data_IF_852981783238
#
_entry.id   IF_852981783238
#
_cell.length_a   1.000
_cell.length_b   1.000
_cell.length_c   1.000
_cell.angle_alpha   90.00
_cell.angle_beta   90.00
_cell.angle_gamma   90.00
#
_symmetry.space_group_name_H-M   'P 1'
#
loop_
_entity.id
_entity.type
_entity.pdbx_description
1 polymer ?
#
# COMPACT_ATOMS: atom_id res chain seq x y z
N UNK A 1 5.17 -15.52 -29.72
CA UNK A 1 5.24 -15.54 -28.40
C UNK A 1 5.10 -13.92 -28.13
N UNK A 2 4.69 -13.71 -26.96
CA UNK A 2 4.92 -12.29 -26.88
C UNK A 2 6.00 -12.25 -25.54
N UNK A 3 6.92 -11.71 -26.07
CA UNK A 3 8.47 -11.53 -25.15
C UNK A 3 8.21 -10.77 -23.88
N UNK A 4 8.82 -11.15 -22.57
CA UNK A 4 8.19 -10.59 -21.58
C UNK A 4 9.24 -9.31 -21.85
N UNK A 5 8.95 -8.65 -21.29
CA UNK A 5 9.65 -7.02 -21.51
C UNK A 5 9.40 -6.62 -20.01
N UNK A 6 10.32 -6.48 -18.93
CA UNK A 6 10.45 -5.92 -17.60
C UNK A 6 10.08 -4.52 -18.01
N UNK A 7 8.76 -3.91 -17.89
CA UNK A 7 8.44 -2.36 -17.44
C UNK A 7 8.77 -1.98 -16.26
N UNK A 8 9.35 -0.58 -15.97
CA UNK A 8 10.11 -0.05 -14.79
C UNK A 8 8.47 0.30 -14.34
N UNK A 9 8.17 0.00 -13.27
CA UNK A 9 6.81 0.43 -12.73
C UNK A 9 7.28 1.71 -11.77
N UNK A 10 7.19 2.84 -12.64
CA UNK A 10 7.08 4.27 -11.68
C UNK A 10 6.64 4.31 -10.11
N UNK A 11 7.30 4.67 -9.36
CA UNK A 11 6.67 4.30 -7.93
C UNK A 11 7.00 5.90 -7.70
N UNK A 12 6.04 7.22 -7.04
CA UNK A 12 6.19 8.34 -6.60
C UNK A 12 6.49 8.07 -5.32
N UNK A 13 7.50 8.82 -4.45
CA UNK A 13 7.03 8.84 -3.40
C UNK A 13 6.50 10.31 -2.84
N UNK A 14 5.75 9.81 -1.64
CA UNK A 14 4.58 10.55 -1.02
C UNK A 14 4.42 10.73 0.29
N UNK A 15 4.61 11.89 1.13
CA UNK A 15 4.32 12.15 2.51
C UNK A 15 3.02 12.64 2.78
N UNK A 16 2.41 11.58 3.60
CA UNK A 16 1.07 11.70 4.23
C UNK A 16 1.61 11.61 5.25
N UNK A 17 0.41 12.99 5.97
CA UNK A 17 0.12 12.68 7.61
C UNK A 17 -0.86 12.16 7.97
N UNK A 18 -0.60 10.82 9.03
CA UNK A 18 -1.19 10.41 9.36
C UNK A 18 -1.45 10.23 11.06
N UNK A 19 -2.58 9.91 11.58
CA UNK A 19 -3.20 10.34 13.48
C UNK A 19 -1.62 9.15 13.77
N UNK A 20 -1.13 9.12 14.90
CA UNK A 20 -0.12 8.53 15.87
C UNK A 20 -0.46 6.83 16.10
N UNK A 21 -2.11 6.81 16.31
CA UNK A 21 -3.02 5.32 16.82
C UNK A 21 -3.22 5.00 15.50
N UNK A 22 -3.45 5.71 14.53
CA UNK A 22 -3.49 5.13 13.23
C UNK A 22 -2.04 4.38 12.74
N UNK A 23 -0.70 5.08 12.87
CA UNK A 23 0.65 4.68 12.44
C UNK A 23 0.32 3.28 12.94
N UNK A 24 0.19 3.15 14.60
CA UNK A 24 0.32 2.32 15.47
C UNK A 24 0.14 1.04 14.57
N UNK A 25 -1.08 0.99 14.41
CA UNK A 25 -2.51 -0.19 13.77
C UNK A 25 -1.72 -0.83 12.82
N UNK A 26 -1.20 0.39 12.27
CA UNK A 26 -0.57 0.14 10.41
C UNK A 26 0.77 -1.01 10.47
N UNK A 27 1.47 -0.68 11.56
CA UNK A 27 2.81 -0.76 12.22
C UNK A 27 2.25 -2.23 12.18
N UNK A 28 1.49 -3.11 13.68
CA UNK A 28 1.02 -4.07 13.85
C UNK A 28 0.17 -5.16 12.68
N UNK A 29 -0.41 -4.75 11.82
CA UNK A 29 -0.72 -5.28 11.43
C UNK A 29 -0.20 -5.97 9.71
N UNK A 30 0.82 -4.45 9.57
CA UNK A 30 1.87 -4.93 8.43
C UNK A 30 3.08 -5.98 9.17
N UNK A 31 2.92 -6.13 10.16
CA UNK A 31 4.05 -7.33 10.82
C UNK A 31 3.24 -8.64 11.07
N UNK A 32 2.01 -8.13 11.03
CA UNK A 32 0.97 -9.59 11.54
C UNK A 32 1.38 -10.11 10.00
N UNK A 33 1.01 -9.76 8.77
CA UNK A 33 0.61 -10.08 7.57
C UNK A 33 2.14 -10.69 6.53
N UNK A 34 3.27 -10.05 7.57
CA UNK A 34 4.59 -10.39 7.13
C UNK A 34 4.91 -9.25 5.58
N UNK A 35 4.41 -7.90 5.34
CA UNK A 35 4.59 -7.14 4.95
C UNK A 35 5.18 -5.93 5.00
N UNK A 36 6.05 -5.11 4.15
CA UNK A 36 6.45 -3.38 4.14
C UNK A 36 5.15 -3.02 4.56
N UNK A 37 5.41 -2.02 5.59
CA UNK A 37 4.24 -1.10 5.84
C UNK A 37 3.67 -0.77 5.18
N UNK A 38 4.74 0.13 3.58
CA UNK A 38 4.61 0.71 2.63
C UNK A 38 3.19 -0.02 2.02
N UNK A 39 4.00 -1.20 1.48
CA UNK A 39 2.86 -2.34 1.04
C UNK A 39 1.50 -2.09 1.62
N UNK A 40 1.67 -1.86 2.91
CA UNK A 40 -0.12 -2.75 3.24
C UNK A 40 -0.37 -1.41 3.24
N UNK A 41 0.06 -0.25 3.27
CA UNK A 41 -0.77 1.04 3.27
C UNK A 41 -1.10 1.19 1.86
N UNK A 42 0.05 0.76 0.83
CA UNK A 42 -0.76 1.19 -0.61
C UNK A 42 -2.12 -0.06 -0.92
N UNK A 43 -1.97 -1.73 -0.44
CA UNK A 43 -2.78 -2.37 -0.33
C UNK A 43 -4.29 -2.46 0.48
N UNK A 44 -4.47 -1.03 0.90
CA UNK A 44 -5.72 -0.94 2.24
C UNK A 44 -5.84 0.60 1.02
N UNK A 45 -5.61 1.35 0.90
CA UNK A 45 -5.74 2.42 -0.20
C UNK A 45 -6.53 1.88 -1.25
N UNK A 46 -5.60 1.03 -1.86
CA UNK A 46 -6.62 0.33 -3.25
C UNK A 46 -7.60 -0.39 -3.06
N UNK A 47 -7.66 -0.97 -2.00
CA UNK A 47 -9.00 -1.87 -1.64
C UNK A 47 -9.97 -0.79 -1.25
N UNK A 48 -9.88 0.40 -0.70
CA UNK A 48 -10.71 1.10 -0.18
C UNK A 48 -11.25 2.27 -1.33
N UNK A 49 -10.30 2.01 -2.42
CA UNK A 49 -10.30 2.79 -3.27
C UNK A 49 -11.28 1.97 -4.83
N UNK A 50 -11.60 0.42 -4.59
CA UNK A 50 -11.84 -0.29 -5.02
C UNK A 50 -13.47 -0.46 -4.23
N UNK A 51 -13.83 -0.31 -3.23
CA UNK A 51 -15.00 -0.99 -2.16
C UNK A 51 -15.64 0.69 -2.11
N UNK A 52 -15.11 1.68 -2.58
CA UNK A 52 -15.95 3.09 -2.24
C UNK A 52 -17.21 3.01 -3.29
N UNK A 53 -18.61 2.93 -2.32
CA UNK A 53 -19.73 2.73 -3.27
C UNK A 53 -20.09 4.50 -3.41
N UNK A 54 -19.83 4.71 -4.33
CA UNK A 54 -20.54 6.37 -4.63
C UNK A 54 -22.28 6.02 -5.15
#
# INVERSE_FOLDING_TARGET
MNEFKPIKQEKTVISIRLDVDMLKKVDELSVQTDISRNEFIVQCIDYALKNLKQ
#
